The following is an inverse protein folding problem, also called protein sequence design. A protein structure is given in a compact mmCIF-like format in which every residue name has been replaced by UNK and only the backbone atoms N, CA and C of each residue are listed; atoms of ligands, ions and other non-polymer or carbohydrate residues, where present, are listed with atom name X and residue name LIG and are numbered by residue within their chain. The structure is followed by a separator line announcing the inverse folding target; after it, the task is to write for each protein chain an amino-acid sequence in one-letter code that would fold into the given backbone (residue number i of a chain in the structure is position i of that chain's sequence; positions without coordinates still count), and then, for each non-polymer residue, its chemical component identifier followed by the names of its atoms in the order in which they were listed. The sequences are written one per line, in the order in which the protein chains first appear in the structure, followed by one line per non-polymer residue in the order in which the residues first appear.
data_IF_461087188879
#
_entry.id   IF_461087188879
#
_cell.length_a   1.000
_cell.length_b   1.000
_cell.length_c   1.000
_cell.angle_alpha   90.00
_cell.angle_beta   90.00
_cell.angle_gamma   90.00
#
_symmetry.space_group_name_H-M   'P 1'
#
loop_
_entity.id
_entity.type
_entity.pdbx_description
1 polymer ?
#
# COMPACT_ATOMS: atom_id res chain seq x y z
N UNK A 1 -12.62 -9.12 18.60
CA UNK A 1 -11.57 -9.58 19.69
C UNK A 1 -10.12 -9.23 19.06
N UNK A 2 -9.93 -9.16 17.87
CA UNK A 2 -8.50 -8.22 17.32
C UNK A 2 -8.31 -7.09 17.88
N UNK A 3 -9.40 -6.29 17.71
CA UNK A 3 -9.63 -4.86 18.52
C UNK A 3 -8.71 -4.64 19.81
N UNK A 4 -9.25 -5.80 20.75
CA UNK A 4 -8.90 -5.79 22.30
C UNK A 4 -7.06 -6.13 22.12
N UNK A 5 -6.63 -6.53 21.43
CA UNK A 5 -5.19 -7.51 20.87
C UNK A 5 -4.38 -6.53 20.74
N UNK A 6 -5.10 -5.29 19.95
CA UNK A 6 -4.46 -4.13 19.62
C UNK A 6 -4.38 -3.00 20.71
N UNK A 7 -5.33 -3.14 21.23
CA UNK A 7 -5.55 -2.08 22.43
C UNK A 7 -4.59 -2.41 23.30
N UNK A 8 -4.83 -3.53 23.80
CA UNK A 8 -3.75 -4.44 24.88
C UNK A 8 -2.78 -4.76 24.75
N UNK A 9 -1.90 -4.64 23.32
CA UNK A 9 -0.64 -4.87 23.09
C UNK A 9 -0.35 -6.53 23.45
N UNK A 10 -1.71 -7.44 23.05
CA UNK A 10 -1.25 -8.38 23.33
C UNK A 10 -0.76 -9.11 21.91
N UNK A 11 0.45 -10.03 22.45
CA UNK A 11 1.14 -10.57 21.18
C UNK A 11 0.52 -11.75 20.19
N UNK A 12 -0.36 -12.31 20.71
CA UNK A 12 -0.52 -13.66 19.79
C UNK A 12 -2.37 -13.41 20.30
N UNK A 13 -3.02 -14.15 19.04
CA UNK A 13 -4.27 -14.78 18.63
C UNK A 13 -4.56 -15.79 20.11
N UNK A 14 -3.64 -16.78 20.25
CA UNK A 14 -3.44 -17.67 21.01
C UNK A 14 -3.52 -17.06 22.83
N UNK A 15 -2.85 -15.92 22.94
CA UNK A 15 -3.17 -15.18 24.05
C UNK A 15 -4.27 -14.63 24.14
N UNK A 16 -4.96 -13.81 23.31
CA UNK A 16 -5.83 -13.44 23.42
C UNK A 16 -7.19 -14.19 23.78
N UNK A 17 -7.11 -15.26 23.10
CA UNK A 17 -8.61 -15.88 23.54
C UNK A 17 -7.79 -17.00 24.63
N UNK A 18 -7.10 -17.17 25.47
CA UNK A 18 -7.16 -17.35 26.99
C UNK A 18 -7.23 -16.01 27.78
N UNK A 19 -7.09 -14.75 27.38
CA UNK A 19 -7.54 -14.04 28.13
C UNK A 19 -9.02 -13.24 27.90
N UNK A 20 -8.97 -13.61 27.07
CA UNK A 20 -11.13 -13.86 26.85
C UNK A 20 -12.08 -14.65 27.51
N UNK A 21 -11.05 -16.21 27.76
CA UNK A 21 -11.52 -17.28 28.68
C UNK A 21 -11.64 -16.53 29.94
N UNK A 22 -10.97 -15.85 30.69
CA UNK A 22 -11.07 -15.33 32.26
C UNK A 22 -11.32 -13.66 32.22
N UNK A 23 -11.33 -13.07 31.33
CA UNK A 23 -11.06 -11.64 31.48
C UNK A 23 -13.12 -11.15 30.82
N UNK A 24 -13.90 -10.80 32.23
CA UNK A 24 -15.30 -10.20 32.20
C UNK A 24 -15.19 -9.51 31.17
N UNK A 25 -14.48 -8.44 31.25
CA UNK A 25 -14.37 -6.73 31.15
C UNK A 25 -14.29 -7.21 29.47
N UNK A 26 -13.60 -8.28 29.09
CA UNK A 26 -13.34 -8.39 27.42
C UNK A 26 -14.73 -9.61 26.64
N UNK A 27 -15.25 -10.17 27.57
CA UNK A 27 -16.56 -11.11 26.85
C UNK A 27 -17.92 -10.02 26.85
N UNK A 28 -17.70 -9.25 28.02
CA UNK A 28 -19.08 -8.03 27.99
C UNK A 28 -18.45 -7.27 26.79
N UNK A 29 -17.08 -6.77 26.05
CA UNK A 29 -16.96 -6.04 24.80
C UNK A 29 -17.53 -6.59 23.90
N UNK A 30 -17.33 -8.42 24.04
CA UNK A 30 -17.10 -9.03 22.31
C UNK A 30 -18.93 -9.64 22.87
N UNK A 31 -19.98 -9.10 23.49
CA UNK A 31 -21.14 -9.52 23.58
C UNK A 31 -21.38 -10.90 23.93
N UNK A 32 -20.39 -11.07 24.62
CA UNK A 32 -20.56 -13.14 24.69
C UNK A 32 -20.74 -12.83 26.46
N UNK A 33 -21.51 -14.09 26.60
CA UNK A 33 -22.11 -14.37 28.08
C UNK A 33 -21.28 -14.77 28.58
N UNK A 34 -21.23 -15.04 29.93
CA UNK A 34 -20.21 -15.95 30.54
C UNK A 34 -20.14 -17.24 30.42
N UNK A 35 -20.77 -18.04 30.17
CA UNK A 35 -21.16 -19.47 30.17
C UNK A 35 -20.43 -20.00 28.47
N UNK A 36 -20.76 -18.91 27.44
CA UNK A 36 -20.80 -19.52 26.53
C UNK A 36 -19.25 -19.78 25.97
N UNK A 37 -18.83 -20.27 25.01
CA UNK A 37 -17.29 -21.20 24.90
C UNK A 37 -16.99 -20.21 23.88
N UNK A 38 -15.75 -19.67 24.13
CA UNK A 38 -14.81 -18.80 23.70
C UNK A 38 -14.25 -19.24 22.01
N UNK A 39 -14.42 -18.72 20.37
CA UNK A 39 -13.54 -19.00 19.78
C UNK A 39 -12.60 -19.49 19.41
N UNK A 40 -12.33 -20.80 19.16
CA UNK A 40 -11.11 -21.26 19.08
C UNK A 40 -9.87 -20.16 18.47
N UNK A 41 -9.10 -20.35 18.65
CA UNK A 41 -7.41 -19.57 18.71
C UNK A 41 -7.33 -19.22 16.63
N UNK A 42 -7.78 -20.47 15.86
CA UNK A 42 -7.44 -20.75 14.79
C UNK A 42 -8.64 -20.04 13.99
N UNK A 43 -9.91 -19.62 14.52
CA UNK A 43 -10.99 -18.99 13.87
C UNK A 43 -10.81 -17.81 13.12
N UNK A 44 -9.79 -17.26 13.80
CA UNK A 44 -9.34 -15.45 13.08
C UNK A 44 -8.70 -16.23 12.31
N UNK A 45 -7.32 -16.72 12.06
CA UNK A 45 -6.87 -17.89 10.72
C UNK A 45 -7.44 -17.71 9.61
N UNK A 46 -8.47 -19.01 10.15
CA UNK A 46 -9.51 -19.42 8.89
C UNK A 46 -10.06 -18.86 8.22
N UNK A 47 -11.00 -17.76 9.08
CA UNK A 47 -11.95 -16.54 7.81
C UNK A 47 -10.67 -15.71 7.84
N UNK A 48 -9.57 -15.26 8.02
CA UNK A 48 -9.09 -14.52 7.15
C UNK A 48 -8.49 -15.40 5.28
N UNK A 49 -8.28 -17.01 6.21
CA UNK A 49 -8.01 -17.54 4.51
C UNK A 49 -9.24 -17.78 3.76
N UNK A 50 -9.99 -18.22 4.58
CA UNK A 50 -11.53 -18.51 3.35
C UNK A 50 -12.63 -17.64 3.51
N UNK A 51 -12.69 -16.85 4.49
CA UNK A 51 -13.86 -15.75 4.13
C UNK A 51 -13.58 -14.51 3.43
N UNK A 52 -12.32 -13.73 4.18
CA UNK A 52 -12.22 -12.51 3.71
C UNK A 52 -10.92 -12.16 2.78
N UNK A 53 -10.37 -13.64 2.35
CA UNK A 53 -9.45 -13.89 1.00
C UNK A 53 -10.01 -13.05 -0.25
N UNK A 54 -9.14 -12.61 -0.64
CA UNK A 54 -9.65 -11.75 -1.99
C UNK A 54 -11.35 -10.84 -1.95
N UNK A 55 -11.42 -10.22 -0.70
CA UNK A 55 -12.38 -9.40 -0.49
C UNK A 55 -11.72 -7.74 0.34
N UNK A 56 -12.98 -6.78 -0.45
CA UNK A 56 -12.33 -5.48 -0.13
C UNK A 56 -13.06 -5.28 1.28
N UNK A 57 -13.58 -5.91 1.87
CA UNK A 57 -14.35 -5.63 2.89
C UNK A 57 -13.37 -4.85 4.14
N UNK A 58 -12.65 -5.30 4.28
CA UNK A 58 -11.13 -4.48 4.72
C UNK A 58 -11.04 -2.93 4.46
N UNK A 59 -10.84 -2.65 3.38
CA UNK A 59 -10.61 -1.84 2.52
C UNK A 59 -12.06 -0.72 2.86
N UNK A 60 -13.42 -1.60 2.48
CA UNK A 60 -14.63 -0.62 2.87
C UNK A 60 -14.61 -0.36 4.46
N UNK A 61 -14.36 -1.10 5.22
CA UNK A 61 -14.21 -0.98 6.89
C UNK A 61 -13.24 0.13 6.77
N UNK A 62 -11.88 0.62 6.02
CA UNK A 62 -11.25 1.90 6.34
C UNK A 62 -11.51 2.96 5.84
N UNK A 63 -12.13 2.77 4.59
CA UNK A 63 -12.45 4.06 3.60
C UNK A 63 -13.74 4.70 4.63
N UNK A 64 -14.55 3.80 5.22
CA UNK A 64 -15.63 3.96 6.08
C UNK A 64 -15.21 4.97 7.59
N UNK A 65 -14.41 4.25 7.81
CA UNK A 65 -13.76 5.18 9.27
C UNK A 65 -12.90 6.46 8.98
N UNK A 66 -12.43 6.81 7.74
CA UNK A 66 -11.83 7.81 7.35
C UNK A 66 -12.75 8.40 6.85
N UNK A 67 -14.23 8.27 6.27
CA UNK A 67 -15.09 8.83 5.74
C UNK A 67 -15.97 9.73 7.29
N UNK A 68 -15.69 9.21 8.26
CA UNK A 68 -16.23 9.49 9.56
C UNK A 68 -15.46 10.57 9.94
N UNK A 69 -14.45 10.42 10.29
CA UNK A 69 -13.06 11.27 10.37
C UNK A 69 -12.94 12.72 9.71
N UNK A 70 -13.01 12.52 8.20
CA UNK A 70 -13.60 13.69 7.47
C UNK A 70 -14.93 14.40 8.07
N UNK A 71 -15.82 13.92 8.43
CA UNK A 71 -17.57 14.51 8.44
C UNK A 71 -17.27 15.33 9.78
N UNK A 72 -16.51 14.21 10.91
CA UNK A 72 -16.23 14.91 12.36
C UNK A 72 -15.01 15.92 11.95
N UNK A 73 -14.55 16.67 11.17
CA UNK A 73 -13.28 17.50 10.70
C UNK A 73 -12.05 16.81 11.65
N UNK A 74 -11.74 15.94 11.64
CA UNK A 74 -10.71 15.21 12.40
C UNK A 74 -9.76 14.87 11.81
N UNK A 75 -10.18 15.13 9.93
CA UNK A 75 -8.99 14.78 8.76
C UNK A 75 -9.84 16.20 7.81
N UNK A 76 -8.79 16.89 6.80
CA UNK A 76 -9.41 17.38 5.85
C UNK A 76 -8.68 17.48 4.24
N UNK A 77 -7.77 16.18 4.41
CA UNK A 77 -7.34 16.39 3.07
C UNK A 77 -6.59 17.22 2.45
N UNK A 78 -5.95 17.85 3.22
CA UNK A 78 -5.67 19.50 2.21
C UNK A 78 -4.23 19.29 2.54
N UNK A 79 -3.24 19.16 3.14
CA UNK A 79 -1.90 18.68 3.31
C UNK A 79 -2.01 17.36 3.43
N UNK A 80 -1.54 16.39 2.64
CA UNK A 80 -1.01 14.81 2.79
C UNK A 80 0.86 14.92 2.87
N UNK A 81 1.08 13.34 3.38
CA UNK A 81 2.46 13.09 3.90
C UNK A 81 2.45 11.74 3.79
N UNK A 82 3.17 11.54 2.40
CA UNK A 82 3.12 9.72 2.18
C UNK A 82 4.70 9.43 2.55
N UNK A 83 4.48 8.18 3.61
CA UNK A 83 6.02 7.64 3.27
C UNK A 83 5.31 5.74 3.13
N UNK A 84 6.81 5.01 3.14
CA UNK A 84 6.40 3.70 2.91
C UNK A 84 7.33 3.13 4.61
N UNK A 85 7.11 1.71 4.79
CA UNK A 85 7.75 1.19 5.84
C UNK A 85 8.11 -0.49 5.16
N UNK A 86 9.16 -0.80 5.11
CA UNK A 86 9.45 -2.08 4.62
C UNK A 86 8.95 -2.82 6.18
N UNK A 87 8.25 -4.08 5.74
CA UNK A 87 7.83 -4.89 6.52
C UNK A 87 8.49 -6.25 6.16
N UNK A 88 9.09 -6.76 7.41
CA UNK A 88 9.38 -8.31 6.91
C UNK A 88 8.47 -9.35 6.66
N UNK A 89 8.87 -10.00 5.45
CA UNK A 89 7.75 -11.37 5.36
C UNK A 89 8.16 -12.42 6.03
N UNK A 90 7.43 -13.59 6.32
CA UNK A 90 7.27 -14.40 7.36
C UNK A 90 8.22 -15.24 6.14
N UNK A 91 9.13 -15.36 5.47
CA UNK A 91 9.18 -15.79 4.49
C UNK A 91 10.85 -16.54 5.05
N UNK A 92 10.95 -17.71 3.98
CA UNK A 92 12.77 -17.83 4.76
C UNK A 92 13.24 -17.89 3.17
N UNK A 93 14.88 -16.51 2.78
CA UNK A 93 15.33 -16.38 1.59
C UNK A 93 16.06 -18.12 0.94
N UNK A 94 16.02 -19.31 2.18
CA UNK A 94 16.85 -20.07 0.94
C UNK A 94 15.43 -21.15 0.28
N UNK A 95 13.85 -20.69 0.60
CA UNK A 95 12.92 -21.82 0.24
C UNK A 95 12.22 -20.73 -1.25
N UNK A 96 13.25 -20.44 -1.97
CA UNK A 96 12.81 -19.87 -3.41
C UNK A 96 13.32 -19.94 -4.65
N UNK A 97 12.48 -19.73 -5.47
CA UNK A 97 12.77 -20.00 -6.89
C UNK A 97 13.05 -18.54 -8.04
N UNK A 98 13.87 -18.80 -9.18
CA UNK A 98 13.79 -18.16 -9.65
C UNK A 98 13.00 -17.83 -11.08
N UNK A 99 12.45 -16.77 -11.23
CA UNK A 99 11.42 -16.77 -12.24
C UNK A 99 11.91 -15.61 -12.91
N UNK A 100 11.75 -15.77 -14.26
CA UNK A 100 11.43 -14.54 -15.15
C UNK A 100 10.16 -13.64 -15.21
N UNK A 101 10.57 -12.41 -14.80
CA UNK A 101 8.95 -11.44 -14.26
C UNK A 101 9.50 -10.16 -15.20
N UNK A 102 8.53 -10.06 -16.16
CA UNK A 102 8.50 -8.95 -17.19
C UNK A 102 8.53 -7.61 -16.22
N UNK A 103 9.38 -6.64 -16.53
CA UNK A 103 9.77 -5.31 -15.66
C UNK A 103 8.78 -4.38 -16.10
N UNK A 104 7.85 -4.08 -15.32
CA UNK A 104 6.92 -3.60 -15.36
C UNK A 104 7.59 -1.85 -15.50
N UNK A 105 6.71 -1.75 -17.07
CA UNK A 105 7.27 0.07 -17.82
C UNK A 105 6.35 0.47 -16.96
N UNK A 106 7.29 1.80 -16.29
CA UNK A 106 6.62 2.22 -15.45
C UNK A 106 5.19 3.51 -16.00
N UNK A 107 3.99 2.89 -15.06
CA UNK A 107 3.16 3.91 -15.68
C UNK A 107 3.22 4.97 -16.34
N UNK A 108 4.14 5.88 -15.16
CA UNK A 108 4.70 7.24 -16.15
C UNK A 108 5.32 7.24 -17.25
N UNK A 109 6.00 6.00 -18.20
CA UNK A 109 6.32 6.25 -19.46
C UNK A 109 5.30 6.43 -20.34
N UNK A 110 4.23 5.30 -19.87
CA UNK A 110 3.11 4.96 -21.13
C UNK A 110 2.41 6.47 -20.80
N UNK A 111 2.21 7.01 -19.67
CA UNK A 111 1.87 8.44 -19.49
C UNK A 111 2.33 9.63 -20.09
N UNK A 112 3.66 9.51 -20.29
CA UNK A 112 5.09 10.63 -20.96
C UNK A 112 4.30 10.22 -22.45
N UNK A 113 4.93 8.95 -22.95
CA UNK A 113 4.60 8.99 -24.40
C UNK A 113 2.94 9.16 -24.89
N UNK A 114 1.97 9.13 -24.32
CA UNK A 114 0.95 9.57 -24.31
C UNK A 114 0.64 10.85 -24.60
N UNK A 115 0.90 11.61 -23.35
CA UNK A 115 1.24 12.74 -23.53
C UNK A 115 1.87 14.02 -24.69
N UNK A 116 3.11 12.89 -25.28
CA UNK A 116 3.94 13.56 -26.01
C UNK A 116 3.49 13.40 -27.58
N UNK A 117 2.41 11.89 -27.51
CA UNK A 117 1.61 11.89 -28.73
C UNK A 117 0.43 12.89 -29.29
N UNK A 118 -0.18 13.21 -27.85
CA UNK A 118 -1.48 14.47 -27.56
C UNK A 118 -0.78 15.85 -27.67
N UNK A 119 0.50 16.07 -27.88
CA UNK A 119 1.24 17.66 -28.23
C UNK A 119 1.13 17.35 -29.20
N UNK A 120 1.56 16.39 -30.06
CA UNK A 120 2.49 16.53 -31.13
C UNK A 120 1.08 16.34 -32.51
N UNK A 121 0.20 15.62 -32.00
CA UNK A 121 -1.71 15.72 -32.70
C UNK A 121 -2.05 17.15 -32.43
N UNK A 122 -1.97 18.01 -32.07
CA UNK A 122 -2.60 19.36 -31.30
C UNK A 122 -1.61 20.22 -32.44
N UNK A 123 -0.25 19.90 -32.42
CA UNK A 123 0.36 20.70 -33.44
C UNK A 123 0.80 20.00 -35.02
N UNK A 124 0.09 19.18 -35.02
CA UNK A 124 -0.06 18.86 -36.60
C UNK A 124 1.40 18.10 -37.44
N UNK A 125 2.16 17.37 -36.08
CA UNK A 125 2.93 16.61 -36.17
C UNK A 125 3.17 15.38 -36.47
N UNK A 126 4.20 14.61 -37.10
CA UNK A 126 3.72 13.26 -37.60
C UNK A 126 4.36 12.72 -36.33
N UNK A 127 3.69 11.40 -35.99
CA UNK A 127 3.87 10.50 -34.53
C UNK A 127 5.41 10.41 -34.76
N UNK A 128 5.76 10.17 -33.42
CA UNK A 128 7.10 9.89 -33.10
C UNK A 128 7.11 7.80 -33.77
N UNK A 129 8.18 8.05 -34.81
CA UNK A 129 8.84 6.11 -34.81
C UNK A 129 8.51 6.10 -33.63
N UNK A 130 7.37 4.93 -34.07
CA UNK A 130 7.48 3.93 -31.97
C UNK A 130 8.98 3.55 -32.00
N UNK A 131 9.08 3.89 -30.63
CA UNK A 131 10.90 3.04 -30.18
C UNK A 131 10.86 1.56 -30.65
N UNK A 132 12.03 1.24 -31.76
CA UNK A 132 12.31 0.49 -32.83
C UNK A 132 12.45 -0.75 -31.44
N UNK A 133 11.67 -1.83 -30.85
CA UNK A 133 11.89 -3.02 -30.54
C UNK A 133 13.38 -3.43 -30.72
N UNK A 134 14.55 -3.12 -30.47
CA UNK A 134 15.52 -3.42 -30.02
C UNK A 134 15.91 -4.36 -28.81
N UNK A 135 16.43 -5.65 -28.80
CA UNK A 135 16.30 -6.13 -27.65
C UNK A 135 16.68 -5.87 -26.32
N UNK A 136 17.11 -4.66 -26.50
CA UNK A 136 17.26 -3.86 -24.99
C UNK A 136 16.02 -3.12 -24.58
N UNK A 137 15.02 -2.84 -25.56
CA UNK A 137 13.68 -2.23 -25.29
C UNK A 137 12.48 -2.98 -25.62
N UNK A 138 12.80 -4.30 -25.28
CA UNK A 138 12.25 -5.35 -24.81
C UNK A 138 12.11 -5.57 -23.45
N UNK A 139 10.66 -5.68 -22.98
CA UNK A 139 10.13 -5.68 -21.33
C UNK A 139 11.34 -6.54 -20.50
N UNK A 140 11.91 -5.59 -20.20
CA UNK A 140 13.66 -6.28 -19.54
C UNK A 140 13.02 -7.39 -18.64
N UNK A 141 13.09 -8.39 -19.09
CA UNK A 141 12.64 -9.40 -18.66
C UNK A 141 14.12 -10.39 -16.94
N UNK A 142 13.54 -9.73 -16.22
CA UNK A 142 14.40 -9.26 -14.62
C UNK A 142 14.33 -10.98 -14.22
N UNK A 143 14.80 -11.45 -13.84
CA UNK A 143 15.53 -12.58 -13.23
C UNK A 143 14.67 -12.39 -11.93
N UNK A 144 14.61 -13.01 -11.25
CA UNK A 144 13.68 -12.27 -9.66
C UNK A 144 13.51 -13.57 -9.00
N UNK A 145 14.15 -13.20 -7.73
CA UNK A 145 13.99 -14.22 -6.59
C UNK A 145 12.66 -14.33 -6.11
N UNK A 146 11.79 -15.80 -6.13
CA UNK A 146 10.60 -15.60 -5.55
C UNK A 146 10.26 -16.74 -4.60
N UNK A 147 9.88 -16.24 -3.13
CA UNK A 147 9.55 -17.26 -2.25
C UNK A 147 8.66 -18.17 -2.53
N UNK A 148 8.49 -19.93 -2.22
CA UNK A 148 7.89 -20.90 -2.40
C UNK A 148 6.68 -20.26 -1.46
N UNK A 149 6.78 -19.91 -0.34
CA UNK A 149 6.15 -19.58 1.04
C UNK A 149 5.46 -18.42 1.35
N UNK A 150 6.02 -17.42 0.14
CA UNK A 150 5.45 -16.53 0.15
C UNK A 150 5.52 -15.61 -1.45
N UNK A 151 4.26 -15.72 -2.21
CA UNK A 151 5.10 -15.65 -3.65
C UNK A 151 4.78 -14.33 -3.47
N UNK A 152 3.91 -13.68 -3.02
CA UNK A 152 3.75 -11.71 -3.24
C UNK A 152 4.33 -10.94 -2.12
N UNK A 153 5.24 -11.17 -1.65
CA UNK A 153 6.92 -10.80 -0.77
C UNK A 153 8.23 -10.72 -2.21
N UNK A 154 8.60 -9.38 -1.80
CA UNK A 154 9.50 -8.78 -2.76
C UNK A 154 11.14 -9.27 -2.22
N UNK A 155 12.07 -10.04 -3.22
CA UNK A 155 13.20 -10.03 -2.28
C UNK A 155 13.95 -8.65 -2.45
N UNK A 156 14.18 -8.47 -1.30
CA UNK A 156 15.38 -6.59 -1.49
C UNK A 156 17.05 -7.40 -0.94
N UNK A 157 17.69 -6.73 -1.73
CA UNK A 157 19.33 -6.94 -1.21
C UNK A 157 19.26 -4.89 -1.40
N UNK A 158 19.69 -4.70 -0.14
CA UNK A 158 19.83 -3.23 0.17
C UNK A 158 21.61 -3.24 1.17
N UNK A 159 22.25 -2.20 0.56
CA UNK A 159 23.96 -2.51 1.56
C UNK A 159 23.31 -1.81 2.70
N UNK A 160 24.11 -2.18 3.71
CA UNK A 160 24.00 -2.56 5.25
C UNK A 160 22.42 -2.31 5.97
N UNK A 161 21.85 -3.78 5.09
CA UNK A 161 20.13 -4.13 5.94
C UNK A 161 20.05 -5.36 5.63
N UNK A 162 19.43 -5.44 5.84
CA UNK A 162 18.96 -7.56 6.08
C UNK A 162 18.44 -8.12 5.14
N UNK A 163 19.52 -8.54 4.18
CA UNK A 163 18.72 -9.39 3.12
C UNK A 163 17.23 -10.44 3.11
N UNK A 164 16.30 -10.44 2.66
CA UNK A 164 15.68 -11.06 2.96
C UNK A 164 14.07 -10.91 1.71
N UNK A 165 13.45 -11.42 1.91
CA UNK A 165 11.84 -10.93 1.60
C UNK A 165 11.11 -10.03 2.47
N UNK A 166 10.35 -9.16 1.83
CA UNK A 166 9.77 -7.76 2.35
C UNK A 166 8.80 -7.40 1.58
N UNK A 167 7.89 -6.85 2.60
CA UNK A 167 6.25 -5.59 2.40
C UNK A 167 7.29 -4.28 1.94
N UNK A 168 6.34 -3.50 1.33
CA UNK A 168 6.28 -2.35 1.60
C UNK A 168 5.13 -2.06 1.81
N UNK A 169 4.43 -1.28 3.12
CA UNK A 169 3.62 -0.25 3.05
C UNK A 169 3.49 0.93 2.87
N UNK A 170 3.21 1.60 1.85
CA UNK A 170 2.40 2.76 1.42
C UNK A 170 1.34 3.25 2.14
N UNK A 171 2.33 4.48 2.77
CA UNK A 171 0.38 4.98 4.13
C UNK A 171 0.92 6.67 3.60
N UNK A 172 -0.21 7.30 3.34
CA UNK A 172 -0.66 8.36 3.45
C UNK A 172 -1.70 8.98 5.01
N UNK A 173 -1.06 9.83 5.49
CA UNK A 173 -1.34 10.59 6.32
C UNK A 173 -1.61 12.06 6.48
N UNK A 174 -3.10 12.68 7.24
CA UNK A 174 -3.33 13.69 7.10
C UNK A 174 -2.44 14.85 7.95
N UNK A 175 -1.95 16.35 7.29
CA UNK A 175 -1.34 17.16 8.32
C UNK A 175 -2.42 17.48 9.42
N UNK A 176 -3.44 17.57 9.88
CA UNK A 176 -4.02 18.49 10.65
C UNK A 176 -3.73 17.70 11.67
N UNK A 177 -4.26 15.90 11.98
CA UNK A 177 -4.37 15.37 12.83
C UNK A 177 -3.26 14.09 13.06
N UNK A 178 -2.62 13.86 11.91
CA UNK A 178 -1.81 12.75 11.67
C UNK A 178 -2.63 11.06 11.40
N UNK A 179 -4.10 11.32 10.70
CA UNK A 179 -4.99 10.70 10.66
C UNK A 179 -5.06 9.58 9.57
N UNK A 180 -4.23 8.56 9.55
CA UNK A 180 -4.58 7.36 8.38
C UNK A 180 -5.21 7.80 7.08
N UNK A 181 -4.91 8.21 5.82
CA UNK A 181 -6.10 8.25 5.15
C UNK A 181 -5.83 7.04 3.89
N UNK A 182 -4.85 6.81 3.98
CA UNK A 182 -4.37 5.57 2.78
C UNK A 182 -3.27 4.66 3.36
N UNK A 183 -4.22 3.55 2.95
CA UNK A 183 -2.77 2.31 3.66
C UNK A 183 -2.76 1.55 2.29
N UNK A 184 -1.28 1.01 1.28
CA UNK A 184 -1.28 0.15 0.17
C UNK A 184 0.04 -0.66 0.66
N UNK A 185 -0.49 -2.06 0.31
CA UNK A 185 0.79 -2.96 0.19
C UNK A 185 1.18 -3.81 -0.68
N UNK A 186 2.86 -3.04 -1.15
CA UNK A 186 3.20 -3.81 -2.40
C UNK A 186 4.43 -4.58 -1.82
N UNK A 187 4.89 -5.43 -2.86
CA UNK A 187 6.13 -6.68 -3.04
C UNK A 187 7.19 -5.24 -2.43
N UNK A 188 8.52 -6.27 -1.87
CA UNK A 188 9.45 -5.16 -1.30
C UNK A 188 10.39 -4.75 -2.13
N UNK A 189 10.34 -5.33 -3.34
CA UNK A 189 11.07 -4.55 -4.40
C UNK A 189 10.44 -4.10 -5.42
N UNK A 190 9.25 -3.61 -5.22
CA UNK A 190 8.28 -2.41 -5.68
C UNK A 190 9.22 -0.94 -5.71
N UNK A 191 9.23 -0.36 -6.93
CA UNK A 191 9.82 1.68 -5.90
C UNK A 191 8.58 2.13 -5.40
N UNK A 192 8.93 2.76 -4.21
CA UNK A 192 8.19 3.73 -3.62
C UNK A 192 6.72 4.76 -4.91
N UNK A 193 7.75 5.25 -5.48
CA UNK A 193 6.69 6.05 -6.81
C UNK A 193 6.04 5.58 -7.80
N UNK A 194 6.22 4.67 -7.63
CA UNK A 194 5.54 3.31 -9.04
C UNK A 194 3.97 3.67 -8.06
N UNK A 195 3.01 3.03 -6.83
CA UNK A 195 1.89 2.92 -6.67
C UNK A 195 1.61 4.41 -6.32
N UNK A 196 2.53 5.42 -5.87
CA UNK A 196 2.27 7.24 -5.22
C UNK A 196 1.79 7.61 -6.31
N UNK A 197 1.08 7.83 -7.32
CA UNK A 197 0.32 8.91 -7.95
C UNK A 197 -0.96 8.01 -8.17
N UNK A 198 -0.83 6.84 -8.61
CA UNK A 198 -2.39 5.69 -8.82
C UNK A 198 -2.98 5.95 -6.91
N UNK A 199 -2.33 6.00 -5.64
CA UNK A 199 -2.87 5.83 -4.55
C UNK A 199 -3.37 7.39 -4.39
N UNK A 200 -2.97 8.29 -4.72
CA UNK A 200 -2.95 9.83 -4.15
C UNK A 200 -4.46 10.12 -5.02
N UNK A 201 -3.91 9.44 -6.53
CA UNK A 201 -5.48 9.88 -6.95
C UNK A 201 -6.76 9.05 -6.77
N UNK A 202 -6.39 8.12 -5.88
CA UNK A 202 -7.81 7.27 -5.11
C UNK A 202 -8.02 7.75 -4.10
N UNK A 203 -7.49 7.84 -3.65
CA UNK A 203 -7.68 9.06 -1.87
C UNK A 203 -8.02 10.18 -2.49
N UNK A 204 -8.05 11.15 -3.68
CA UNK A 204 -7.92 12.27 -3.78
C UNK A 204 -9.61 12.11 -4.53
N UNK A 205 -10.06 11.38 -5.20
CA UNK A 205 -11.07 10.99 -6.19
C UNK A 205 -12.09 9.97 -5.10
N UNK A 206 -11.50 9.07 -4.42
CA UNK A 206 -12.80 8.42 -3.47
C UNK A 206 -13.55 9.01 -2.00
N UNK A 207 -12.66 10.38 -1.78
CA UNK A 207 -12.80 11.15 -0.56
C UNK A 207 -13.36 12.41 -0.90
N UNK A 208 -13.58 12.75 -2.36
CA UNK A 208 -13.25 13.98 -2.73
C UNK A 208 -12.69 15.32 -2.31
N UNK A 209 -11.51 14.82 -1.59
CA UNK A 209 -10.24 15.67 -1.60
C UNK A 209 -10.29 17.22 -2.03
N UNK A 210 -9.93 17.94 -1.45
CA UNK A 210 -9.36 19.52 -2.39
C UNK A 210 -8.11 19.34 -1.84
N UNK A 211 -7.00 18.54 -2.10
CA UNK A 211 -5.78 18.10 -2.13
C UNK A 211 -4.96 19.79 -2.11
N UNK A 212 -4.05 20.18 -1.13
CA UNK A 212 -3.21 21.42 -1.62
C UNK A 212 -2.20 20.50 -1.10
N UNK A 213 -1.22 20.51 -0.01
CA UNK A 213 0.46 19.87 -0.34
C UNK A 213 0.24 18.54 -0.21
N UNK A 214 1.18 18.15 -0.56
CA UNK A 214 1.73 16.63 -0.51
C UNK A 214 2.83 16.56 -0.15
N UNK A 215 3.44 16.43 0.75
CA UNK A 215 4.68 16.05 1.29
C UNK A 215 5.28 14.27 1.49
N UNK A 216 6.40 14.09 0.40
CA UNK A 216 7.15 12.46 0.21
C UNK A 216 8.49 13.11 0.33
N UNK A 217 9.33 11.88 0.91
CA UNK A 217 11.04 11.83 0.73
C UNK A 217 11.63 11.83 -0.80
N UNK A 218 12.51 12.35 -0.71
CA UNK A 218 13.71 12.22 -2.15
C UNK A 218 13.51 11.16 -3.13
N UNK A 219 13.25 9.98 -1.67
CA UNK A 219 12.81 8.74 -2.38
C UNK A 219 11.43 8.26 -3.37
N UNK A 220 10.46 9.28 -3.62
CA UNK A 220 9.58 9.58 -4.50
C UNK A 220 9.51 10.21 -5.31
N UNK A 221 10.99 10.89 -5.57
CA UNK A 221 11.35 12.43 -6.63
C UNK A 221 11.90 11.38 -7.71
N UNK A 222 10.73 10.70 -8.80
CA UNK A 222 11.15 10.34 -9.93
C UNK A 222 10.46 10.97 -10.97
N UNK A 223 10.89 11.25 -12.17
CA UNK A 223 10.48 12.16 -13.56
C UNK A 223 8.57 12.35 -13.58
N UNK A 224 7.88 11.07 -13.11
CA UNK A 224 6.35 11.52 -12.62
C UNK A 224 6.16 12.34 -11.57
N UNK A 225 6.42 12.51 -10.25
CA UNK A 225 6.38 13.15 -9.01
C UNK A 225 6.50 14.91 -9.90
N UNK A 226 7.39 15.52 -10.88
CA UNK A 226 7.63 16.65 -11.54
C UNK A 226 6.03 17.37 -11.95
N UNK A 227 5.45 16.18 -13.00
CA UNK A 227 4.61 16.62 -13.68
C UNK A 227 3.26 17.53 -13.33
N UNK A 228 2.45 16.85 -12.25
CA UNK A 228 1.76 17.53 -11.55
C UNK A 228 1.35 18.50 -10.37
N UNK A 229 2.34 18.83 -9.95
CA UNK A 229 2.85 19.37 -8.47
C UNK A 229 2.61 20.82 -9.63
N UNK A 230 2.78 20.81 -10.75
CA UNK A 230 2.75 21.56 -11.21
C UNK A 230 1.29 22.38 -11.83
N UNK A 231 0.43 21.51 -11.54
CA UNK A 231 -1.27 21.66 -12.08
C UNK A 231 -2.00 22.17 -10.55
N UNK A 232 -1.29 22.47 -10.07
CA UNK A 232 -2.22 22.85 -8.77
C UNK A 232 -0.98 23.48 -7.46
N UNK A 233 -0.27 23.04 -7.06
CA UNK A 233 0.81 23.44 -6.56
C UNK A 233 2.55 23.82 -6.64
N UNK A 234 2.41 25.26 -6.67
CA UNK A 234 3.72 25.38 -6.70
C UNK A 234 4.21 25.29 -5.63
N UNK A 235 5.85 25.10 -5.33
CA UNK A 235 6.68 24.95 -4.53
C UNK A 235 6.88 27.08 -3.67
N UNK A 236 5.96 26.91 -2.34
CA UNK A 236 6.80 28.04 -1.73
C UNK A 236 8.68 28.05 -1.40
N UNK A 237 8.83 29.04 -1.68
CA UNK A 237 10.40 29.48 -1.76
C UNK A 237 10.85 28.96 -0.65
#
# INVERSE_FOLDING_TARGET
MMLLGYLFGIPSERRLVKEIQVNMAYRWFLRMSLTEKVPDASTLSQNRIRRFNDSDVFQQIFDHIVEQALVRGMANGRVLYTDSTHLKADANPRKSVNELRPEGVSEYIEQLNAAVEADRKKHEKRPLPAVKKTPENAVAVKNTKVSTTDPESGFMHRDNKPKGFFYLDHRTVDGKHGIIMDTHVTPGNVHDSQPFIGRLRRQTERFRLNTVAVGVDAGYFTAGGRYRTRTGLSPTE
#
